data_IF_254728710349
#
_entry.id   IF_254728710349
#
_cell.length_a   1.000
_cell.length_b   1.000
_cell.length_c   1.000
_cell.angle_alpha   90.00
_cell.angle_beta   90.00
_cell.angle_gamma   90.00
#
_symmetry.space_group_name_H-M   'P 1'
#
loop_
_entity.id
_entity.type
_entity.pdbx_description
1 polymer ?
#
# COMPACT_ATOMS: atom_id res chain seq x y z
N UNK A 1 -5.08 -16.48 -10.83
CA UNK A 1 -6.24 -17.59 -9.94
C UNK A 1 -5.76 -18.72 -9.85
N UNK A 2 -4.35 -18.32 -9.79
CA UNK A 2 -3.05 -19.95 -9.03
C UNK A 2 -2.46 -19.48 -7.42
N UNK A 3 -2.51 -18.10 -7.45
CA UNK A 3 -2.04 -17.60 -6.38
C UNK A 3 -2.96 -17.85 -4.73
N UNK A 4 -4.48 -17.18 -5.31
CA UNK A 4 -5.13 -17.04 -4.12
C UNK A 4 -5.33 -18.80 -3.48
N UNK A 5 -5.17 -19.96 -3.81
CA UNK A 5 -5.46 -21.10 -3.42
C UNK A 5 -4.22 -21.58 -2.27
N UNK A 6 -2.88 -20.99 -2.77
CA UNK A 6 -1.94 -21.17 -1.32
C UNK A 6 -2.19 -20.61 -0.13
N UNK A 7 -2.65 -19.12 -0.32
CA UNK A 7 -2.75 -18.23 0.66
C UNK A 7 -4.12 -19.00 1.88
N UNK A 8 -5.06 -19.58 0.96
CA UNK A 8 -6.02 -19.88 1.72
C UNK A 8 -5.97 -21.28 2.46
N UNK A 9 -4.84 -22.00 2.14
CA UNK A 9 -4.45 -23.25 2.87
C UNK A 9 -3.77 -22.29 4.47
N UNK A 10 -3.17 -21.45 4.84
CA UNK A 10 -2.77 -20.95 6.01
C UNK A 10 -3.81 -20.86 7.12
N UNK A 11 -3.79 -21.15 7.94
CA UNK A 11 -4.64 -20.54 9.08
C UNK A 11 -4.62 -18.77 9.03
N UNK A 12 -6.34 -18.61 9.24
CA UNK A 12 -6.51 -16.70 9.10
C UNK A 12 -5.42 -15.96 10.07
N UNK A 13 -5.25 -16.57 11.30
CA UNK A 13 -4.45 -15.66 12.07
C UNK A 13 -2.79 -15.50 11.64
N UNK A 14 -2.37 -16.41 10.84
CA UNK A 14 -1.01 -16.38 10.40
C UNK A 14 -0.52 -15.90 9.62
N UNK A 15 -1.84 -15.94 8.36
CA UNK A 15 -1.45 -15.29 6.81
C UNK A 15 -1.13 -14.06 6.73
N UNK A 16 -0.93 -13.04 7.68
CA UNK A 16 0.04 -12.03 7.54
C UNK A 16 1.10 -11.61 7.86
N UNK A 17 1.95 -12.52 8.75
CA UNK A 17 2.94 -12.62 9.85
C UNK A 17 3.80 -13.49 8.37
N UNK A 18 3.03 -14.71 7.62
CA UNK A 18 3.49 -14.88 6.64
C UNK A 18 3.74 -14.31 4.94
N UNK A 19 3.01 -14.02 5.17
CA UNK A 19 3.05 -12.70 3.89
C UNK A 19 3.82 -11.87 3.90
N UNK A 20 4.18 -11.23 5.07
CA UNK A 20 5.42 -10.16 5.56
C UNK A 20 6.53 -10.95 5.43
N UNK A 21 6.52 -11.70 5.99
CA UNK A 21 8.04 -12.44 5.73
C UNK A 21 8.54 -13.11 4.64
N UNK A 22 7.67 -13.38 3.76
CA UNK A 22 7.63 -13.71 2.43
C UNK A 22 8.04 -12.45 1.86
N UNK A 23 7.86 -11.20 2.05
CA UNK A 23 8.08 -9.59 1.42
C UNK A 23 9.13 -9.77 1.83
N UNK A 24 9.85 -9.75 3.14
CA UNK A 24 10.78 -9.63 3.49
C UNK A 24 12.15 -10.28 3.00
N UNK A 25 11.98 -11.33 2.75
CA UNK A 25 12.88 -12.75 2.10
C UNK A 25 12.76 -12.86 0.95
N UNK A 26 12.00 -12.39 0.09
CA UNK A 26 12.42 -12.22 -1.28
C UNK A 26 13.11 -11.19 -1.68
N UNK A 27 14.17 -11.63 -2.90
CA UNK A 27 15.37 -10.45 -3.47
C UNK A 27 14.34 -10.30 -4.55
N UNK A 28 13.23 -11.10 -5.19
CA UNK A 28 12.84 -10.60 -6.75
C UNK A 28 11.38 -9.15 -6.32
N UNK A 29 11.88 -8.24 -6.61
CA UNK A 29 10.93 -6.72 -6.70
C UNK A 29 9.59 -7.54 -7.24
N UNK A 30 9.66 -8.07 -8.18
CA UNK A 30 7.97 -8.61 -8.96
C UNK A 30 7.32 -9.18 -7.70
N UNK A 31 8.02 -10.41 -7.45
CA UNK A 31 7.61 -11.15 -6.51
C UNK A 31 6.66 -10.67 -4.86
N UNK A 32 7.91 -9.26 -4.44
CA UNK A 32 7.36 -8.58 -3.26
C UNK A 32 6.28 -8.16 -3.96
N UNK A 33 6.07 -7.42 -5.15
CA UNK A 33 4.97 -6.46 -5.77
C UNK A 33 3.34 -8.01 -5.82
N UNK A 34 3.73 -8.64 -5.94
CA UNK A 34 2.41 -10.19 -6.08
C UNK A 34 2.10 -10.01 -4.60
N UNK A 35 2.85 -10.56 -3.84
CA UNK A 35 2.33 -10.94 -2.39
C UNK A 35 2.02 -9.38 -2.06
N UNK A 36 2.80 -8.34 -2.16
CA UNK A 36 1.79 -7.23 -1.60
C UNK A 36 0.46 -6.94 -1.85
N UNK A 37 0.03 -7.07 -3.46
CA UNK A 37 -1.29 -7.44 -4.20
C UNK A 37 -2.13 -8.70 -3.49
N UNK A 38 -1.86 -9.28 -3.16
CA UNK A 38 -2.15 -10.36 -2.16
C UNK A 38 -2.84 -9.60 -0.86
N UNK A 39 -1.95 -9.17 0.16
CA UNK A 39 -2.58 -8.17 0.85
C UNK A 39 -3.61 -7.04 0.71
N UNK A 40 -3.77 -6.80 -0.25
CA UNK A 40 -4.89 -5.85 -0.71
C UNK A 40 -5.82 -6.69 -0.53
N UNK A 41 -5.90 -8.20 -1.44
CA UNK A 41 -6.96 -9.09 -1.65
C UNK A 41 -7.43 -9.67 0.06
N UNK A 42 -6.71 -9.75 0.54
CA UNK A 42 -6.98 -10.25 1.69
C UNK A 42 -8.03 -9.27 2.25
N UNK A 43 -7.49 -7.89 2.53
CA UNK A 43 -8.39 -6.91 3.03
C UNK A 43 -9.34 -6.66 2.25
N UNK A 44 -9.65 -6.74 1.24
CA UNK A 44 -10.94 -6.68 0.22
C UNK A 44 -11.94 -7.58 0.66
N UNK A 45 -11.05 -9.04 0.77
CA UNK A 45 -12.43 -10.08 1.25
C UNK A 45 -12.77 -9.64 2.71
N UNK A 46 -12.02 -9.03 3.68
CA UNK A 46 -12.61 -9.12 4.92
C UNK A 46 -13.26 -7.82 4.73
N UNK A 47 -13.37 -6.65 4.04
CA UNK A 47 -14.45 -6.01 4.23
C UNK A 47 -15.68 -6.20 3.69
N UNK A 48 -15.76 -7.11 2.65
CA UNK A 48 -16.79 -7.70 1.81
C UNK A 48 -17.73 -8.64 2.94
N UNK A 49 -16.73 -9.55 3.84
CA UNK A 49 -17.47 -10.11 5.19
C UNK A 49 -17.73 -9.70 5.81
N UNK A 50 -17.46 -8.27 6.50
CA UNK A 50 -17.90 -7.46 7.37
C UNK A 50 -19.24 -6.93 7.05
N UNK A 51 -19.62 -6.38 5.73
CA UNK A 51 -20.40 -5.67 5.26
C UNK A 51 -21.90 -6.64 4.93
N UNK A 52 -21.39 -7.69 4.64
CA UNK A 52 -22.36 -9.14 5.03
C UNK A 52 -22.56 -9.88 6.66
N UNK A 53 -22.11 -9.26 7.29
CA UNK A 53 -22.18 -9.44 8.93
C UNK A 53 -23.02 -8.70 9.23
N UNK A 54 -22.49 -7.18 8.53
CA UNK A 54 -23.88 -5.86 9.67
C UNK A 54 -25.15 -5.94 9.01
N UNK A 55 -24.81 -6.71 7.77
CA UNK A 55 -26.57 -6.46 7.68
C UNK A 55 -27.37 -7.98 7.89
N UNK A 56 -26.62 -9.01 8.60
CA UNK A 56 -27.39 -9.81 9.45
C UNK A 56 -27.40 -9.92 11.32
N UNK A 57 -26.52 -8.93 11.48
CA UNK A 57 -26.47 -9.54 13.25
C UNK A 57 -26.59 -8.63 13.79
N UNK A 58 -28.59 -8.52 14.34
CA UNK A 58 -28.80 -7.44 15.46
C UNK A 58 -28.00 -7.56 17.26
N UNK A 59 -26.52 -8.36 17.12
CA UNK A 59 -25.91 -8.20 18.35
C UNK A 59 -25.72 -9.61 19.04
N UNK A 60 -24.26 -10.07 18.34
CA UNK A 60 -23.64 -10.62 19.63
C UNK A 60 -21.80 -10.95 19.30
N UNK A 61 -21.56 -9.75 20.13
CA UNK A 61 -19.77 -10.65 20.67
C UNK A 61 -18.68 -10.10 19.66
N UNK A 62 -18.04 -9.22 19.87
CA UNK A 62 -17.09 -8.59 18.92
C UNK A 62 -15.75 -9.69 19.33
N UNK A 63 -15.72 -10.48 18.83
CA UNK A 63 -14.14 -11.02 19.03
C UNK A 63 -13.16 -10.13 18.01
N UNK A 64 -12.28 -10.22 18.76
CA UNK A 64 -11.53 -8.70 18.03
C UNK A 64 -10.76 -9.19 17.03
N UNK A 65 -11.45 -8.67 15.85
CA UNK A 65 -11.14 -9.07 14.44
C UNK A 65 -9.79 -8.59 13.72
N UNK A 66 -8.75 -9.48 13.75
CA UNK A 66 -7.41 -9.08 13.36
C UNK A 66 -7.51 -7.91 12.06
N UNK A 67 -6.65 -7.01 12.99
CA UNK A 67 -7.01 -5.49 11.26
C UNK A 67 -5.72 -5.56 10.43
N UNK A 68 -6.32 -6.08 9.24
CA UNK A 68 -5.22 -6.36 8.19
C UNK A 68 -4.97 -4.99 7.52
N UNK A 69 -6.06 -4.07 7.83
CA UNK A 69 -5.56 -2.35 7.47
C UNK A 69 -4.02 -1.49 8.37
N UNK A 70 -4.73 -2.38 9.49
CA UNK A 70 -3.18 -1.56 10.21
C UNK A 70 -1.68 -2.16 9.68
N UNK A 71 -1.77 -3.22 9.54
CA UNK A 71 -0.92 -4.27 9.77
C UNK A 71 -0.16 -3.78 8.02
N UNK A 72 -1.09 -3.61 7.38
CA UNK A 72 -1.16 -3.32 5.68
C UNK A 72 -0.36 -2.22 6.34
N UNK A 73 -0.80 -0.93 6.78
CA UNK A 73 -0.65 0.41 6.72
C UNK A 73 1.15 0.37 7.48
N UNK A 74 1.82 -0.61 8.24
CA UNK A 74 3.16 -0.58 8.29
C UNK A 74 3.72 -1.15 7.35
N UNK A 75 3.47 -2.19 6.71
CA UNK A 75 3.88 -2.32 5.66
C UNK A 75 4.27 -1.65 4.36
N UNK A 76 3.19 -0.90 4.32
CA UNK A 76 3.65 0.39 3.56
C UNK A 76 4.47 1.08 3.56
N UNK A 77 4.69 1.52 4.85
CA UNK A 77 5.93 2.13 6.02
C UNK A 77 7.01 1.68 5.45
N UNK A 78 7.03 0.72 5.74
CA UNK A 78 8.99 -0.05 5.13
C UNK A 78 9.06 0.16 4.28
N UNK A 79 8.36 0.22 3.46
CA UNK A 79 8.11 -0.29 1.74
C UNK A 79 8.68 1.17 1.46
N UNK A 80 7.60 2.41 1.39
CA UNK A 80 8.02 3.62 0.89
C UNK A 80 8.65 4.38 2.36
N UNK A 81 9.48 4.23 3.17
CA UNK A 81 10.32 4.28 4.40
C UNK A 81 10.95 3.43 4.82
N UNK A 82 12.06 2.88 4.33
CA UNK A 82 12.98 1.36 4.85
C UNK A 82 13.79 2.27 6.22
N UNK A 83 14.05 1.20 6.71
CA UNK A 83 14.41 1.51 8.07
C UNK A 83 16.12 2.12 8.16
N UNK A 84 16.70 1.69 7.16
CA UNK A 84 17.84 2.71 6.95
C UNK A 84 18.14 3.83 6.59
N UNK A 85 16.72 4.08 6.53
CA UNK A 85 16.49 5.77 6.12
C UNK A 85 16.55 5.98 4.60
N UNK A 86 15.70 7.17 4.81
CA UNK A 86 15.64 7.77 3.18
C UNK A 86 14.58 7.48 2.25
N UNK A 87 14.45 8.08 1.15
CA UNK A 87 13.38 6.97 -0.02
C UNK A 87 13.60 5.79 -0.50
N UNK A 88 12.95 4.71 -1.22
CA UNK A 88 13.12 3.35 -1.28
C UNK A 88 14.38 3.20 -2.25
N UNK A 89 14.80 2.31 -2.72
CA UNK A 89 15.50 1.84 -3.75
C UNK A 89 15.17 2.30 -5.26
N UNK A 90 15.14 3.31 -5.85
CA UNK A 90 14.98 3.88 -7.51
C UNK A 90 16.30 3.19 -8.60
N UNK A 91 15.96 3.11 -9.36
CA UNK A 91 14.58 2.40 -9.87
C UNK A 91 14.28 0.90 -9.47
N UNK A 92 15.06 -0.01 -8.60
CA UNK A 92 15.65 -1.61 -9.14
C UNK A 92 13.73 -2.05 -8.19
N UNK A 93 13.59 -0.86 -7.27
CA UNK A 93 12.53 -1.52 -6.46
C UNK A 93 10.95 -0.42 -6.67
N UNK A 94 11.06 -0.36 -8.60
CA UNK A 94 9.52 0.59 -8.91
C UNK A 94 8.48 -0.63 -8.32
N UNK A 95 8.49 -2.08 -8.69
CA UNK A 95 7.25 -2.57 -8.71
C UNK A 95 6.80 -2.78 -7.19
N UNK A 96 7.74 -3.19 -6.30
CA UNK A 96 6.94 -2.92 -5.18
C UNK A 96 6.55 -1.76 -4.77
N UNK A 97 7.01 -0.58 -5.27
CA UNK A 97 6.96 0.72 -4.45
C UNK A 97 5.63 0.86 -4.64
N UNK A 98 5.16 0.70 -6.32
CA UNK A 98 4.38 0.91 -7.42
C UNK A 98 2.97 0.13 -6.42
N UNK A 99 3.29 -1.33 -5.98
CA UNK A 99 2.28 -1.82 -5.54
C UNK A 99 1.73 -1.81 -3.47
N UNK A 100 2.56 -1.15 -3.41
CA UNK A 100 2.93 -0.53 -2.07
C UNK A 100 2.25 0.70 -1.96
N UNK A 101 2.16 1.83 -3.12
CA UNK A 101 1.12 3.41 -3.24
C UNK A 101 -0.12 2.87 -3.80
N UNK A 102 -0.22 1.05 -4.17
CA UNK A 102 -1.50 1.09 -4.76
C UNK A 102 -2.35 0.66 -3.38
N UNK A 103 -1.51 -0.12 -2.81
CA UNK A 103 -1.67 -0.45 -1.59
C UNK A 103 -2.58 0.13 -0.63
N UNK A 104 -1.91 1.78 -0.07
CA UNK A 104 -1.81 3.24 0.06
C UNK A 104 -3.01 3.72 -0.25
N UNK A 105 -3.27 3.50 -1.93
CA UNK A 105 -4.71 4.14 -2.36
C UNK A 105 -6.17 3.81 -1.95
N UNK A 106 -5.59 2.11 -2.36
CA UNK A 106 -6.83 1.38 -1.74
C UNK A 106 -7.48 1.51 -0.08
N UNK A 107 -6.91 1.80 0.88
CA UNK A 107 -6.65 2.07 2.10
C UNK A 107 -7.58 3.50 2.33
N UNK A 108 -6.72 4.55 1.60
CA UNK A 108 -7.69 5.80 1.32
C UNK A 108 -8.74 5.67 1.20
N UNK A 109 -8.93 5.49 -0.10
CA UNK A 109 -10.50 5.32 -1.21
C UNK A 109 -11.17 4.60 0.19
N UNK A 110 -10.95 3.54 0.53
CA UNK A 110 -11.69 2.59 1.68
C UNK A 110 -12.47 3.56 3.18
N UNK A 111 -11.30 3.89 3.41
CA UNK A 111 -11.56 5.18 4.67
C UNK A 111 -12.59 6.16 3.87
N UNK A 112 -11.97 6.94 3.07
CA UNK A 112 -12.86 8.23 2.41
C UNK A 112 -14.42 7.66 2.41
N UNK A 113 -14.66 6.93 1.86
CA UNK A 113 -15.88 6.23 1.50
C UNK A 113 -16.52 5.56 2.68
N UNK A 114 -16.25 5.55 3.30
CA UNK A 114 -16.92 5.14 4.75
C UNK A 114 -16.66 3.51 5.05
N UNK A 115 -16.29 2.97 3.92
CA UNK A 115 -16.16 1.97 3.86
C UNK A 115 -14.91 0.47 4.86
N UNK A 116 -14.62 1.39 5.77
CA UNK A 116 -13.91 0.69 6.78
C UNK A 116 -14.36 0.18 8.16
N UNK A 117 -15.65 0.28 8.22
CA UNK A 117 -16.81 -0.80 9.54
C UNK A 117 -15.67 -0.08 10.52
N UNK A 118 -15.45 1.58 10.93
CA UNK A 118 -15.44 1.68 11.88
C UNK A 118 -14.19 1.48 12.72
N UNK A 119 -12.96 0.78 11.55
CA UNK A 119 -12.01 0.66 11.96
C UNK A 119 -10.85 1.67 11.64
N UNK A 120 -11.32 2.86 11.97
CA UNK A 120 -10.44 4.42 11.76
C UNK A 120 -9.00 4.46 12.28
N UNK A 121 -8.04 3.73 10.85
CA UNK A 121 -6.45 3.51 11.24
C UNK A 121 -5.63 4.87 10.66
N UNK A 122 -6.57 5.63 9.98
CA UNK A 122 -6.04 6.64 9.10
C UNK A 122 -6.59 8.13 10.07
N UNK A 123 -6.14 8.17 10.99
CA UNK A 123 -6.80 9.44 11.85
C UNK A 123 -5.61 10.75 11.19
N UNK A 124 -6.00 12.11 11.50
CA UNK A 124 -5.78 13.18 10.92
C UNK A 124 -4.12 12.76 11.28
N UNK A 125 -3.65 12.24 12.39
CA UNK A 125 -2.40 12.67 12.65
C UNK A 125 -1.17 11.42 11.84
N UNK A 126 -2.03 10.59 11.82
CA UNK A 126 -1.36 9.38 10.43
C UNK A 126 -1.43 9.79 9.33
N UNK A 127 -2.43 10.24 8.67
CA UNK A 127 -2.30 10.98 7.72
C UNK A 127 -1.31 12.30 7.04
N UNK A 128 -1.17 13.00 8.01
CA UNK A 128 -0.07 14.01 8.32
C UNK A 128 1.03 13.48 8.55
N UNK A 129 1.53 12.12 9.01
CA UNK A 129 2.85 11.26 9.07
C UNK A 129 3.21 10.78 7.37
N UNK A 130 1.77 10.17 6.98
CA UNK A 130 1.56 9.80 5.61
C UNK A 130 2.35 10.53 4.31
N UNK A 131 1.82 11.83 4.82
CA UNK A 131 2.14 12.79 3.71
C UNK A 131 3.47 12.63 4.02
N UNK A 132 3.91 13.61 4.92
CA UNK A 132 5.27 14.71 5.37
C UNK A 132 6.32 13.34 5.23
N UNK A 133 5.98 11.89 5.77
CA UNK A 133 7.36 11.69 5.83
C UNK A 133 7.16 9.96 5.13
N UNK A 134 7.05 10.00 4.01
CA UNK A 134 6.76 8.73 3.00
C UNK A 134 6.34 9.77 1.44
N UNK A 135 5.10 9.94 1.04
CA UNK A 135 4.90 10.04 -0.25
C UNK A 135 5.19 12.09 -0.63
N UNK A 136 6.38 12.94 0.35
CA UNK A 136 6.98 14.25 -0.22
C UNK A 136 7.99 13.51 -0.32
N UNK A 137 8.95 12.98 0.36
CA UNK A 137 10.15 12.05 0.39
C UNK A 137 10.20 11.68 -1.19
N UNK A 138 9.38 10.69 -1.38
CA UNK A 138 9.11 10.15 -2.66
C UNK A 138 9.20 10.58 -3.67
N UNK A 139 8.18 12.05 -3.24
CA UNK A 139 7.51 12.70 -4.67
C UNK A 139 9.24 13.45 -5.11
N UNK A 140 9.84 14.25 -3.75
CA UNK A 140 11.16 14.61 -4.61
C UNK A 140 11.84 13.53 -5.12
N UNK A 141 12.57 12.62 -4.60
CA UNK A 141 13.05 11.16 -5.33
C UNK A 141 12.93 11.37 -6.83
N UNK A 142 11.54 10.67 -7.14
CA UNK A 142 11.15 10.19 -8.48
C UNK A 142 10.54 11.78 -9.47
N UNK A 143 10.37 12.60 -8.91
CA UNK A 143 10.64 13.54 -9.96
C UNK A 143 11.96 13.97 -9.97
N UNK A 144 13.08 14.23 -9.32
CA UNK A 144 14.54 14.26 -9.40
C UNK A 144 15.05 13.12 -10.87
N UNK A 145 15.03 12.34 -10.17
CA UNK A 145 15.03 11.12 -11.36
C UNK A 145 14.43 11.07 -12.62
N UNK A 146 12.97 11.76 -12.93
CA UNK A 146 12.67 12.06 -13.68
C UNK A 146 13.30 13.07 -14.58
N UNK A 147 13.70 13.96 -13.49
CA UNK A 147 14.73 15.55 -14.66
C UNK A 147 15.44 15.17 -14.99
N UNK A 148 16.28 14.11 -14.09
CA UNK A 148 17.61 13.51 -14.68
C UNK A 148 17.34 12.59 -16.44
N UNK A 149 16.66 12.23 -16.16
CA UNK A 149 16.15 11.22 -17.56
C UNK A 149 15.82 12.07 -18.44
N UNK A 150 14.86 13.52 -18.70
CA UNK A 150 14.56 13.89 -19.47
C UNK A 150 15.97 15.02 -20.70
N UNK A 151 16.69 14.68 -19.44
CA UNK A 151 17.91 15.71 -19.76
C UNK A 151 19.32 14.87 -20.81
N UNK A 152 18.75 13.58 -20.51
CA UNK A 152 19.83 12.27 -20.87
C UNK A 152 19.31 11.80 -22.16
N UNK A 153 18.12 11.93 -22.91
CA UNK A 153 17.88 11.45 -24.73
C UNK A 153 18.81 10.06 -24.82
N UNK A 154 18.67 9.31 -24.25
CA UNK A 154 19.10 8.16 -24.47
C UNK A 154 18.23 6.52 -24.39
N UNK A 155 18.01 5.61 -24.89
CA UNK A 155 16.92 4.31 -24.65
C UNK A 155 16.68 3.44 -23.37
N UNK A 156 17.57 3.81 -22.14
CA UNK A 156 18.29 3.85 -20.86
C UNK A 156 16.93 4.73 -20.52
N UNK A 157 17.30 5.77 -20.45
CA UNK A 157 16.01 6.92 -20.37
C UNK A 157 14.61 6.53 -20.82
N UNK A 158 14.35 6.46 -21.87
CA UNK A 158 13.05 5.54 -21.94
C UNK A 158 12.51 4.44 -20.88
N UNK A 159 13.67 3.68 -21.19
CA UNK A 159 13.46 1.99 -20.21
C UNK A 159 12.47 2.13 -18.64
N UNK A 160 13.80 3.27 -17.99
CA UNK A 160 13.50 3.92 -17.10
C UNK A 160 12.25 4.85 -16.32
N UNK A 161 11.56 5.50 -17.69
CA UNK A 161 10.84 5.92 -17.37
C UNK A 161 9.25 5.14 -17.43
N UNK A 162 9.25 3.81 -18.42
CA UNK A 162 8.37 2.82 -18.48
C UNK A 162 7.78 2.78 -16.68
N UNK A 163 8.90 2.19 -15.58
CA UNK A 163 8.75 1.97 -14.29
C UNK A 163 8.57 2.73 -13.91
N UNK A 164 8.88 4.50 -14.10
CA UNK A 164 8.39 5.38 -13.23
C UNK A 164 7.39 6.05 -13.43
N UNK A 165 6.35 6.37 -14.62
CA UNK A 165 5.48 6.91 -15.10
C UNK A 165 4.83 5.90 -13.94
N UNK A 166 4.65 4.71 -13.87
CA UNK A 166 3.15 4.08 -13.34
C UNK A 166 3.14 4.85 -11.66
N UNK A 167 4.24 4.85 -11.35
CA UNK A 167 4.84 5.65 -9.69
C UNK A 167 4.73 6.77 -9.78
N UNK A 168 4.79 7.71 -10.14
CA UNK A 168 4.39 9.02 -10.44
C UNK A 168 2.81 9.57 -10.17
N UNK A 169 2.35 8.12 -11.21
CA UNK A 169 0.51 9.01 -11.63
C UNK A 169 0.07 8.07 -10.04
N UNK A 170 0.59 6.92 -9.47
CA UNK A 170 -0.49 6.66 -8.38
C UNK A 170 -0.07 7.58 -7.13
N UNK A 171 1.48 7.95 -7.17
CA UNK A 171 1.67 8.87 -5.76
C UNK A 171 1.27 10.00 -5.75
N UNK A 172 1.02 10.64 -6.97
CA UNK A 172 0.06 11.72 -6.81
C UNK A 172 -1.15 11.35 -6.60
N UNK A 173 -1.66 10.76 -6.87
CA UNK A 173 -3.88 10.27 -6.46
C UNK A 173 -3.31 10.07 -5.22
N UNK A 174 -2.60 9.53 -4.58
CA UNK A 174 -2.22 8.89 -2.97
C UNK A 174 -2.38 10.41 -2.53
N UNK A 175 -1.05 11.35 -3.01
CA UNK A 175 -1.15 12.52 -2.52
C UNK A 175 -2.43 13.75 -2.07
N UNK A 176 -2.90 13.59 -3.59
CA UNK A 176 -4.67 14.21 -3.69
C UNK A 176 -5.47 13.62 -2.57
N UNK A 177 -5.71 12.51 -2.05
CA UNK A 177 -6.37 11.30 -1.56
C UNK A 177 -5.92 11.94 0.15
N UNK A 178 -5.08 11.73 0.30
CA UNK A 178 -4.74 12.54 2.04
C UNK A 178 -4.56 14.13 2.09
N UNK A 179 -4.55 15.24 1.09
CA UNK A 179 -4.73 16.66 0.93
C UNK A 179 -6.58 16.53 1.03
N UNK A 180 -6.72 15.93 0.48
CA UNK A 180 -8.63 15.54 0.52
C UNK A 180 -9.11 15.14 1.54
N UNK A 181 -8.67 14.14 2.30
CA UNK A 181 -8.97 14.00 3.48
C UNK A 181 -9.16 14.63 5.03
N UNK A 182 -7.43 15.49 4.51
CA UNK A 182 -7.18 16.21 5.97
C UNK A 182 -7.86 17.34 6.02
N UNK A 183 -9.02 17.91 4.61
CA UNK A 183 -9.41 18.88 4.75
C UNK A 183 -10.90 18.80 5.76
N UNK A 184 -11.25 17.66 5.81
CA UNK A 184 -12.04 17.43 6.40
C UNK A 184 -12.17 16.69 8.08
N UNK A 185 -11.15 16.85 8.49
CA UNK A 185 -10.51 17.28 10.13
C UNK A 185 -10.75 18.40 10.36
#
# INVERSE_FOLDING_TARGET
MPTFMIISAIPSSERFDILEALIANSSSPSMKALLIDMVREQIAAQYQEDAKNSENTHGQHVTEAFCWSSNALDLVKIILKPPEGGPPPFPDDSEPVLSALNLLRFLLIKESTGQSNGKNVLTEQVLRKIYSEWLLPLRTLVTGIRADGENGGNELADHLMCGLNPVLLVLYRCIELVEESMKHF
#
